data_IF_868995468169
#
_entry.id   IF_868995468169
#
_cell.length_a   1.000
_cell.length_b   1.000
_cell.length_c   1.000
_cell.angle_alpha   90.00
_cell.angle_beta   90.00
_cell.angle_gamma   90.00
#
_symmetry.space_group_name_H-M   'P 1'
#
loop_
_entity.id
_entity.type
_entity.pdbx_description
1 polymer ?
#
# COMPACT_ATOMS: atom_id res chain seq x y z
N UNK A 1 -13.60 3.50 -11.87
CA UNK A 1 -13.06 3.05 -11.22
C UNK A 1 -12.70 1.20 -11.15
N UNK A 2 -11.03 0.91 -11.52
CA UNK A 2 -10.90 -0.74 -11.17
C UNK A 2 -10.74 -1.04 -10.14
N UNK A 3 -11.60 -2.21 -9.51
CA UNK A 3 -11.26 -2.71 -8.79
C UNK A 3 -10.46 -3.92 -9.31
N UNK A 4 -9.34 -3.71 -8.41
CA UNK A 4 -8.68 -5.30 -8.42
C UNK A 4 -8.30 -6.17 -7.94
N UNK A 5 -9.35 -6.50 -7.04
CA UNK A 5 -10.20 -7.78 -6.76
C UNK A 5 -10.66 -8.23 -8.27
N UNK A 6 -11.89 -7.31 -8.71
CA UNK A 6 -13.08 -7.78 -10.47
C UNK A 6 -11.63 -8.52 -11.12
N UNK A 7 -10.58 -7.85 -11.29
CA UNK A 7 -9.69 -8.18 -12.20
C UNK A 7 -8.82 -9.13 -12.39
N UNK A 8 -9.20 -9.65 -10.84
CA UNK A 8 -8.12 -10.95 -10.52
C UNK A 8 -8.46 -11.84 -10.29
N UNK A 9 -10.06 -11.70 -10.03
CA UNK A 9 -11.49 -13.02 -10.24
C UNK A 9 -11.22 -14.23 -10.90
N UNK A 10 -10.78 -13.50 -12.76
CA UNK A 10 -10.97 -14.83 -13.21
C UNK A 10 -9.58 -15.97 -13.07
N UNK A 11 -8.37 -15.34 -12.43
CA UNK A 11 -7.27 -16.00 -12.52
C UNK A 11 -7.71 -16.95 -11.23
N UNK A 12 -8.00 -16.06 -10.05
CA UNK A 12 -8.51 -17.09 -8.79
C UNK A 12 -9.60 -18.21 -8.84
N UNK A 13 -10.66 -18.14 -9.65
CA UNK A 13 -11.61 -19.14 -10.37
C UNK A 13 -10.99 -19.99 -11.34
N UNK A 14 -9.90 -20.20 -12.11
CA UNK A 14 -8.95 -20.45 -12.56
C UNK A 14 -7.92 -21.66 -11.85
N UNK A 15 -7.45 -21.18 -10.56
CA UNK A 15 -6.19 -21.88 -9.83
C UNK A 15 -7.51 -22.70 -8.92
N UNK A 16 -8.61 -22.19 -8.46
CA UNK A 16 -9.42 -22.91 -7.65
C UNK A 16 -10.55 -24.30 -8.38
N UNK A 17 -10.56 -23.86 -8.89
CA UNK A 17 -11.19 -24.83 -10.52
C UNK A 17 -10.08 -26.18 -11.03
N UNK A 18 -9.11 -25.60 -10.37
CA UNK A 18 -7.61 -27.14 -10.03
C UNK A 18 -7.49 -27.85 -8.89
N UNK A 19 -8.00 -26.74 -7.69
CA UNK A 19 -7.10 -27.37 -6.49
C UNK A 19 -7.60 -28.77 -5.97
N UNK A 20 -7.18 -29.23 -5.29
CA UNK A 20 -7.38 -30.69 -4.89
C UNK A 20 -9.09 -30.53 -3.88
N UNK A 21 -9.00 -31.69 -3.39
CA UNK A 21 -10.28 -31.77 -3.12
C UNK A 21 -10.51 -31.12 -1.69
N UNK A 22 -9.58 -31.55 -0.56
CA UNK A 22 -9.27 -31.02 0.43
C UNK A 22 -9.31 -29.27 0.89
N UNK A 23 -8.78 -28.48 -0.14
CA UNK A 23 -8.53 -27.15 -0.79
C UNK A 23 -9.91 -26.29 -1.08
N UNK A 24 -10.76 -25.59 0.03
CA UNK A 24 -11.17 -24.92 0.00
C UNK A 24 -11.43 -22.90 0.02
N UNK A 25 -10.06 -23.09 0.48
CA UNK A 25 -10.20 -21.46 0.85
C UNK A 25 -8.80 -20.93 -0.02
N UNK A 26 -8.49 -19.58 -1.00
CA UNK A 26 -7.88 -18.92 -1.27
C UNK A 26 -7.61 -17.53 -0.53
N UNK A 27 -6.70 -17.75 0.05
CA UNK A 27 -6.00 -15.77 0.15
C UNK A 27 -5.22 -15.61 -0.52
N UNK A 28 -5.96 -14.34 -0.88
CA UNK A 28 -5.18 -13.58 -2.20
C UNK A 28 -4.78 -11.87 -1.34
N UNK A 29 -3.61 -11.41 -1.37
CA UNK A 29 -3.33 -10.11 -1.32
C UNK A 29 -4.22 -9.00 -1.91
N UNK A 30 -4.53 -8.15 -1.01
CA UNK A 30 -5.26 -7.15 -1.94
C UNK A 30 -4.74 -5.81 -2.65
N UNK A 31 -3.35 -6.09 -2.62
CA UNK A 31 -2.58 -4.58 -2.69
C UNK A 31 -1.85 -5.31 -4.36
N UNK A 32 -2.02 -6.18 -4.66
CA UNK A 32 -1.72 -6.97 -6.25
C UNK A 32 -2.16 -6.98 -6.97
N UNK A 33 -1.62 -6.96 -8.44
CA UNK A 33 -2.23 -7.10 -9.40
C UNK A 33 -0.99 -8.02 -10.23
N UNK A 34 -2.05 -9.13 -11.00
CA UNK A 34 -1.36 -10.68 -11.22
C UNK A 34 -1.87 -10.75 -12.55
N UNK A 35 -0.99 -10.89 -13.20
CA UNK A 35 -1.05 -11.48 -14.80
C UNK A 35 -0.46 -12.75 -14.99
N UNK A 36 -1.09 -13.78 -15.62
CA UNK A 36 -0.47 -15.44 -16.00
C UNK A 36 -1.92 -15.28 -17.47
N UNK A 37 -1.01 -15.26 -18.52
CA UNK A 37 -1.94 -15.71 -19.61
C UNK A 37 -1.37 -17.26 -20.28
N UNK A 38 -0.36 -18.11 -19.19
CA UNK A 38 0.07 -19.41 -19.40
C UNK A 38 -0.88 -20.34 -18.68
N UNK A 39 -1.22 -21.34 -19.55
CA UNK A 39 -1.83 -22.72 -18.63
C UNK A 39 -0.85 -22.65 -16.90
N UNK A 40 -1.68 -22.89 -16.20
CA UNK A 40 -1.09 -22.87 -14.63
C UNK A 40 -0.84 -24.47 -14.64
N UNK A 41 -0.07 -25.07 -13.54
CA UNK A 41 0.59 -26.31 -13.56
C UNK A 41 -0.51 -27.06 -12.51
N UNK A 42 -0.43 -28.38 -12.53
CA UNK A 42 -1.28 -29.43 -11.45
C UNK A 42 -0.98 -28.97 -10.59
N UNK A 43 -2.34 -28.64 -9.77
CA UNK A 43 -2.13 -28.41 -8.14
C UNK A 43 -1.79 -29.46 -7.13
N UNK A 44 -0.24 -29.43 -6.50
CA UNK A 44 0.21 -30.94 -5.94
C UNK A 44 -1.09 -31.10 -4.28
N UNK A 45 -1.27 -32.34 -4.25
CA UNK A 45 -2.25 -32.41 -2.74
C UNK A 45 -1.28 -32.15 -1.15
N UNK A 46 -1.01 -30.78 -1.46
CA UNK A 46 -0.80 -30.33 0.07
C UNK A 46 -1.84 -29.72 0.80
N UNK A 47 -1.41 -29.54 1.88
CA UNK A 47 -2.15 -28.87 3.32
C UNK A 47 -2.03 -27.04 2.77
N UNK A 48 -0.93 -26.68 2.64
CA UNK A 48 -0.66 -25.39 1.89
C UNK A 48 -0.27 -25.48 0.97
N UNK A 49 -0.47 -24.75 -0.36
CA UNK A 49 0.47 -24.30 -1.57
C UNK A 49 0.08 -22.93 -1.99
N UNK A 50 1.30 -22.46 -1.72
CA UNK A 50 2.04 -20.97 -1.94
C UNK A 50 2.19 -20.99 -3.41
N UNK A 51 1.45 -19.96 -4.58
CA UNK A 51 2.41 -19.46 -5.30
C UNK A 51 3.14 -18.77 -5.38
N UNK A 52 4.27 -18.04 -6.14
CA UNK A 52 5.53 -17.09 -5.86
C UNK A 52 5.71 -17.08 -7.66
N UNK A 53 6.49 -16.20 -7.50
CA UNK A 53 7.65 -15.76 -9.07
C UNK A 53 9.07 -15.63 -8.64
N UNK A 54 9.75 -16.09 -9.97
CA UNK A 54 10.98 -16.17 -10.52
C UNK A 54 11.50 -14.52 -10.25
N UNK A 55 11.92 -14.05 -10.04
CA UNK A 55 12.22 -12.74 -9.86
C UNK A 55 14.16 -12.93 -9.31
N UNK A 56 14.45 -11.41 -10.02
CA UNK A 56 15.56 -10.61 -9.28
C UNK A 56 15.49 -10.74 -7.86
N UNK A 57 16.95 -10.68 -6.90
CA UNK A 57 17.15 -10.96 -5.58
C UNK A 57 16.75 -9.76 -5.08
N UNK A 58 17.42 -8.84 -5.58
CA UNK A 58 17.02 -7.39 -5.43
C UNK A 58 15.54 -6.96 -5.51
N UNK A 59 14.63 -7.52 -5.91
CA UNK A 59 12.84 -7.58 -5.99
C UNK A 59 12.74 -8.15 -4.88
N UNK A 60 13.04 -9.29 -4.80
CA UNK A 60 12.74 -10.27 -3.67
C UNK A 60 12.87 -9.37 -1.80
N UNK A 61 13.81 -8.87 -1.99
CA UNK A 61 14.26 -8.02 -0.28
C UNK A 61 12.93 -7.46 -0.05
N UNK A 62 11.92 -7.03 -0.32
CA UNK A 62 10.18 -6.55 -0.13
C UNK A 62 9.42 -7.21 0.04
N UNK A 63 9.59 -8.24 -0.31
CA UNK A 63 8.34 -9.37 -0.47
C UNK A 63 8.96 -10.43 0.89
N UNK A 64 7.94 -11.27 0.98
CA UNK A 64 8.09 -12.98 2.05
C UNK A 64 8.74 -13.68 0.52
N UNK A 65 9.92 -14.51 0.81
CA UNK A 65 10.38 -15.58 -0.15
C UNK A 65 10.19 -16.98 0.42
N UNK A 66 10.21 -18.03 -0.31
CA UNK A 66 9.77 -19.22 -0.43
C UNK A 66 10.87 -19.50 -0.86
N UNK A 67 11.71 -20.64 -0.03
CA UNK A 67 13.10 -21.60 -0.38
C UNK A 67 12.61 -22.96 0.05
N UNK A 68 13.31 -23.62 -1.34
CA UNK A 68 13.30 -24.78 -1.66
C UNK A 68 14.54 -25.59 -1.77
N UNK A 69 14.78 -26.85 -1.47
CA UNK A 69 16.07 -27.49 -2.06
C UNK A 69 16.13 -27.89 -3.62
N UNK A 70 16.98 -27.28 -4.22
CA UNK A 70 17.17 -27.86 -5.21
C UNK A 70 16.54 -29.35 -5.87
N UNK A 71 16.73 -29.88 -5.31
CA UNK A 71 16.21 -31.52 -5.78
C UNK A 71 14.92 -31.59 -5.24
N UNK A 72 14.28 -31.29 -4.47
CA UNK A 72 12.72 -30.78 -4.34
C UNK A 72 12.09 -29.00 -3.97
N UNK A 73 11.86 -29.27 -5.91
CA UNK A 73 11.79 -27.58 -6.13
C UNK A 73 10.24 -27.20 -5.51
N UNK A 74 9.25 -28.00 -5.60
CA UNK A 74 7.74 -27.62 -4.95
C UNK A 74 7.71 -27.57 -4.01
N UNK A 75 8.65 -28.78 -2.90
CA UNK A 75 8.66 -28.10 -1.56
C UNK A 75 8.65 -27.45 -0.76
N UNK A 76 7.99 -26.54 0.10
CA UNK A 76 8.66 -25.24 0.89
C UNK A 76 9.45 -26.08 1.74
N UNK A 77 11.08 -25.52 1.82
CA UNK A 77 11.59 -25.96 2.72
C UNK A 77 11.67 -24.53 3.71
N UNK A 78 11.58 -23.87 3.75
CA UNK A 78 11.21 -22.38 4.87
C UNK A 78 10.75 -21.34 4.16
N UNK A 79 10.23 -20.17 4.62
CA UNK A 79 9.91 -19.09 3.94
C UNK A 79 10.76 -17.95 5.09
N UNK A 80 11.31 -17.20 3.78
CA UNK A 80 11.72 -15.85 4.94
C UNK A 80 11.08 -14.57 4.75
N UNK A 81 10.81 -13.64 5.30
CA UNK A 81 10.69 -12.39 5.66
C UNK A 81 10.97 -11.05 5.32
N UNK A 82 11.12 -10.58 4.28
CA UNK A 82 11.69 -9.19 3.68
C UNK A 82 13.58 -9.97 3.74
N UNK A 83 13.81 -10.83 3.33
CA UNK A 83 15.37 -10.94 3.87
C UNK A 83 16.58 -9.92 2.63
N UNK A 84 17.43 -9.70 3.14
CA UNK A 84 18.43 -9.14 3.02
C UNK A 84 18.84 -9.62 1.34
N UNK A 85 19.61 -8.63 0.43
CA UNK A 85 20.14 -9.12 -0.47
C UNK A 85 21.50 -10.01 -0.26
N UNK A 86 22.16 -9.84 0.53
CA UNK A 86 23.47 -10.75 0.72
C UNK A 86 22.63 -12.48 1.31
N UNK A 87 21.84 -12.23 2.05
CA UNK A 87 20.80 -13.44 2.56
C UNK A 87 20.77 -14.10 1.49
N UNK A 88 19.67 -13.68 0.19
CA UNK A 88 19.34 -14.28 -1.11
C UNK A 88 20.30 -15.16 -1.55
N UNK A 89 21.72 -13.83 -1.79
CA UNK A 89 22.52 -14.14 -2.70
C UNK A 89 23.28 -15.60 -1.90
N UNK A 90 23.27 -15.65 -0.59
CA UNK A 90 23.56 -16.54 0.09
C UNK A 90 22.95 -18.43 -0.53
N UNK A 91 21.67 -17.52 -0.32
CA UNK A 91 20.90 -18.85 -0.36
C UNK A 91 20.58 -19.48 -1.91
N UNK A 92 21.12 -18.66 -2.59
CA UNK A 92 21.17 -18.72 -4.21
C UNK A 92 21.99 -19.83 -4.83
N UNK A 93 23.17 -20.13 -3.97
CA UNK A 93 24.21 -20.71 -4.13
C UNK A 93 24.00 -22.52 -3.89
N UNK A 94 22.76 -22.84 -2.91
CA UNK A 94 22.45 -23.95 -2.46
C UNK A 94 21.29 -24.28 -2.72
N UNK A 95 20.23 -23.34 -2.52
CA UNK A 95 18.49 -23.48 -3.11
C UNK A 95 17.92 -22.21 -3.85
N UNK A 96 16.86 -22.90 -4.10
CA UNK A 96 16.04 -22.15 -4.81
C UNK A 96 14.94 -21.53 -4.47
N UNK A 97 14.88 -19.78 -4.63
CA UNK A 97 13.74 -19.38 -4.14
C UNK A 97 12.41 -18.37 -5.10
N UNK A 98 11.46 -18.72 -4.75
CA UNK A 98 10.37 -17.94 -5.23
C UNK A 98 9.84 -16.71 -4.52
N UNK A 99 9.84 -15.57 -4.90
CA UNK A 99 9.35 -14.27 -4.15
C UNK A 99 7.44 -14.72 -3.92
N UNK A 100 6.82 -14.46 -2.73
CA UNK A 100 5.81 -14.67 -2.69
C UNK A 100 4.78 -13.30 -3.22
N UNK A 101 3.74 -13.94 -3.79
CA UNK A 101 3.05 -13.22 -4.78
C UNK A 101 1.23 -12.73 -4.34
N UNK A 102 1.18 -13.22 -2.63
CA UNK A 102 0.46 -13.51 -2.09
C UNK A 102 -0.80 -13.76 -2.70
N UNK A 103 -0.79 -15.32 -3.21
CA UNK A 103 -2.22 -16.52 -3.78
C UNK A 103 -1.15 -17.52 -2.88
N UNK A 104 -2.08 -17.75 -1.94
CA UNK A 104 -2.12 -19.14 -0.89
C UNK A 104 -3.07 -20.01 -0.91
N UNK A 105 -3.48 -21.17 -1.13
CA UNK A 105 -4.39 -22.12 -1.22
C UNK A 105 -4.16 -23.05 -0.12
N UNK A 106 -5.11 -23.13 0.78
CA UNK A 106 -5.23 -23.71 2.36
C UNK A 106 -6.32 -24.91 2.48
N UNK A 107 -6.11 -25.89 3.13
CA UNK A 107 -7.28 -27.39 3.04
C UNK A 107 -7.30 -26.79 4.56
N UNK A 108 -8.74 -27.11 4.75
CA UNK A 108 -9.41 -26.99 6.31
C UNK A 108 -8.87 -26.92 7.55
N UNK A 109 -7.77 -28.03 7.19
CA UNK A 109 -6.99 -28.30 8.42
C UNK A 109 -6.18 -26.96 8.59
N UNK A 110 -5.42 -26.44 7.31
CA UNK A 110 -4.60 -25.48 7.62
C UNK A 110 -5.26 -24.07 8.15
N UNK A 111 -6.38 -23.76 7.80
CA UNK A 111 -7.55 -22.83 7.90
C UNK A 111 -8.09 -23.12 9.29
N UNK A 112 -8.67 -24.11 9.89
CA UNK A 112 -8.37 -24.47 11.43
C UNK A 112 -7.38 -23.99 12.20
N UNK A 113 -6.18 -24.21 12.30
CA UNK A 113 -4.94 -23.76 12.43
C UNK A 113 -4.47 -22.51 12.53
N UNK A 114 -4.43 -22.11 11.15
CA UNK A 114 -4.67 -20.53 11.16
C UNK A 114 -5.62 -19.33 12.36
N UNK A 115 -6.89 -19.98 12.52
CA UNK A 115 -7.65 -19.69 12.93
C UNK A 115 -7.98 -20.07 14.41
N UNK A 116 -7.08 -20.65 14.99
CA UNK A 116 -6.52 -21.19 16.40
C UNK A 116 -5.63 -20.29 16.55
N UNK A 117 -4.44 -19.92 15.76
CA UNK A 117 -3.51 -18.99 16.51
C UNK A 117 -3.75 -17.12 16.49
N UNK A 118 -4.78 -16.97 15.60
CA UNK A 118 -5.57 -16.07 15.60
C UNK A 118 -6.25 -15.52 16.80
N UNK A 119 -6.52 -16.61 17.57
CA UNK A 119 -7.43 -16.16 19.05
C UNK A 119 -6.56 -16.34 19.94
N UNK A 120 -6.63 -15.69 21.19
CA UNK A 120 -6.19 -15.48 22.30
C UNK A 120 -6.56 -16.61 23.31
N UNK A 121 -5.64 -17.50 23.97
CA UNK A 121 -6.25 -18.92 24.22
C UNK A 121 -7.21 -18.73 25.49
N UNK A 122 -7.21 -17.69 26.13
CA UNK A 122 -7.48 -17.48 27.73
C UNK A 122 -8.84 -16.68 27.64
N UNK A 123 -8.56 -15.39 26.64
CA UNK A 123 -10.25 -14.84 26.62
C UNK A 123 -10.69 -15.22 25.49
N UNK A 124 -10.45 -16.18 24.06
CA UNK A 124 -11.30 -16.32 22.81
C UNK A 124 -11.13 -15.03 22.01
N UNK A 125 -10.80 -13.92 22.57
CA UNK A 125 -11.22 -12.57 21.54
C UNK A 125 -9.84 -12.85 20.25
N UNK A 126 -10.28 -11.88 19.32
CA UNK A 126 -9.30 -11.98 18.46
C UNK A 126 -7.57 -11.34 18.49
N UNK A 127 -6.90 -11.80 18.46
CA UNK A 127 -5.74 -11.30 18.55
C UNK A 127 -4.69 -11.10 16.75
N UNK A 128 -3.73 -9.59 16.74
CA UNK A 128 -2.98 -10.08 16.08
C UNK A 128 -1.92 -10.94 15.63
N UNK A 129 -1.98 -11.70 14.43
CA UNK A 129 -1.40 -12.63 14.24
C UNK A 129 -0.99 -12.94 12.59
N UNK A 130 -0.06 -12.57 12.08
CA UNK A 130 0.58 -12.00 10.94
C UNK A 130 0.48 -13.36 9.67
N UNK A 131 -0.21 -13.15 8.92
CA UNK A 131 -0.27 -14.66 7.76
C UNK A 131 1.13 -14.71 7.27
N UNK A 132 2.50 -13.81 7.27
CA UNK A 132 3.57 -13.89 6.61
C UNK A 132 5.03 -14.15 7.57
N UNK A 133 4.64 -13.43 8.87
CA UNK A 133 5.66 -13.30 9.93
C UNK A 133 5.73 -14.58 10.80
N UNK A 134 4.13 -14.58 11.36
CA UNK A 134 3.91 -15.90 12.42
C UNK A 134 3.69 -16.77 11.23
N UNK A 135 2.53 -17.46 10.67
CA UNK A 135 2.10 -18.64 10.20
C UNK A 135 2.85 -18.75 9.19
N UNK A 136 3.48 -18.02 8.14
CA UNK A 136 4.46 -18.51 6.94
C UNK A 136 6.00 -18.98 7.43
N UNK A 137 6.61 -18.13 8.37
CA UNK A 137 7.47 -18.77 9.02
C UNK A 137 7.71 -19.76 9.96
N UNK A 138 6.64 -20.46 10.13
CA UNK A 138 5.99 -22.30 10.89
C UNK A 138 6.04 -22.88 9.88
N UNK A 139 5.66 -22.70 8.23
CA UNK A 139 5.71 -23.53 7.55
C UNK A 139 7.29 -24.08 6.59
N UNK A 140 6.86 -25.42 6.11
CA UNK A 140 7.92 -26.17 5.64
C UNK A 140 8.51 -26.88 6.28
N UNK A 141 9.82 -27.39 5.65
CA UNK A 141 10.26 -28.86 6.29
C UNK A 141 11.16 -28.19 7.06
N UNK A 142 11.91 -27.24 7.18
CA UNK A 142 12.95 -26.72 8.16
C UNK A 142 12.19 -25.06 8.92
N UNK A 143 11.47 -24.71 9.57
CA UNK A 143 10.80 -23.81 9.64
C UNK A 143 11.46 -22.93 10.45
N UNK A 144 11.12 -21.51 10.33
CA UNK A 144 12.13 -20.91 11.23
C UNK A 144 11.57 -20.56 12.51
N UNK A 145 9.88 -20.90 12.41
CA UNK A 145 9.06 -20.50 13.98
C UNK A 145 8.69 -21.99 14.02
N UNK A 146 8.64 -22.49 15.84
CA UNK A 146 8.83 -24.16 16.25
C UNK A 146 7.25 -23.86 16.54
N UNK A 147 6.43 -24.56 15.51
CA UNK A 147 5.19 -24.55 16.22
C UNK A 147 4.57 -26.30 15.82
N UNK A 148 4.68 -27.19 16.84
CA UNK A 148 4.63 -28.52 16.26
C UNK A 148 3.40 -29.06 14.95
N UNK A 149 2.11 -28.35 15.41
CA UNK A 149 0.99 -28.52 14.89
C UNK A 149 1.07 -27.92 13.06
N UNK A 150 1.35 -26.24 13.43
CA UNK A 150 2.09 -25.85 11.57
C UNK A 150 2.97 -26.62 11.42
N UNK A 151 4.39 -27.18 11.90
CA UNK A 151 4.93 -27.41 11.13
C UNK A 151 4.80 -28.85 10.65
N UNK A 152 4.01 -29.76 11.17
CA UNK A 152 2.90 -30.57 10.46
C UNK A 152 2.26 -30.54 9.50
N UNK A 153 1.93 -29.12 8.80
CA UNK A 153 1.23 -29.15 7.15
C UNK A 153 2.12 -29.57 6.37
N UNK A 154 1.48 -30.45 5.06
CA UNK A 154 2.05 -30.00 3.82
C UNK A 154 2.12 -29.17 3.29
N UNK A 155 3.46 -28.78 2.85
CA UNK A 155 3.38 -27.08 2.05
C UNK A 155 4.33 -27.18 0.79
N UNK A 156 3.53 -27.18 -0.20
CA UNK A 156 4.07 -26.74 -1.59
C UNK A 156 3.99 -25.22 -2.40
N UNK A 157 5.12 -25.10 -3.01
CA UNK A 157 5.12 -24.22 -4.20
C UNK A 157 5.52 -24.08 -5.07
N UNK A 158 4.52 -23.35 -5.77
CA UNK A 158 4.28 -23.08 -7.04
C UNK A 158 5.10 -21.96 -7.69
N UNK A 159 5.70 -22.34 -8.93
CA UNK A 159 5.80 -20.98 -9.41
C UNK A 159 4.63 -20.70 -10.50
N UNK A 160 4.58 -19.29 -10.47
CA UNK A 160 2.93 -19.13 -11.26
C UNK A 160 3.53 -18.90 -12.99
N UNK A 161 3.53 -19.51 -14.10
CA UNK A 161 3.85 -19.97 -15.21
C UNK A 161 3.29 -18.65 -16.28
N UNK A 162 4.63 -17.42 -16.38
CA UNK A 162 4.37 -16.24 -17.20
C UNK A 162 3.64 -15.28 -16.44
N UNK A 163 3.51 -15.59 -15.02
CA UNK A 163 3.38 -13.85 -14.24
C UNK A 163 3.90 -13.26 -14.03
N UNK A 164 3.17 -12.11 -13.76
CA UNK A 164 3.58 -10.64 -14.21
C UNK A 164 3.16 -10.32 -12.41
N UNK A 165 3.55 -9.20 -11.74
CA UNK A 165 3.30 -9.23 -10.24
C UNK A 165 3.80 -7.39 -10.32
N UNK A 166 2.38 -6.80 -10.07
CA UNK A 166 2.39 -5.23 -9.92
C UNK A 166 1.83 -4.96 -8.92
N UNK A 167 3.04 -4.41 -7.50
CA UNK A 167 2.40 -4.27 -6.37
C UNK A 167 1.85 -3.00 -6.05
N UNK A 168 0.95 -2.03 -5.29
CA UNK A 168 0.13 -1.37 -5.03
C UNK A 168 0.54 -1.09 -3.69
N UNK A 169 0.84 -1.44 -2.81
CA UNK A 169 1.44 -1.50 -1.60
C UNK A 169 1.72 -0.12 -0.63
N UNK A 170 2.54 0.45 -1.55
CA UNK A 170 3.10 2.05 -1.52
C UNK A 170 2.27 2.97 -2.31
N UNK A 171 2.21 4.38 -2.11
CA UNK A 171 1.87 5.66 -2.85
C UNK A 171 3.19 5.55 -4.26
N UNK A 172 4.20 5.44 -3.85
CA UNK A 172 4.87 5.64 -5.19
C UNK A 172 4.41 4.36 -5.90
N UNK A 173 4.22 3.29 -5.56
CA UNK A 173 3.83 1.68 -6.45
C UNK A 173 2.39 2.47 -7.41
N UNK A 174 1.67 2.58 -6.67
CA UNK A 174 0.25 3.51 -7.49
C UNK A 174 1.22 4.11 -8.69
N UNK A 175 1.87 4.89 -8.75
CA UNK A 175 2.03 5.64 -9.85
C UNK A 175 2.98 4.51 -10.49
N UNK A 176 3.92 3.93 -10.28
CA UNK A 176 5.20 3.03 -11.18
C UNK A 176 4.03 1.70 -11.60
N UNK A 177 3.38 0.59 -10.65
CA UNK A 177 2.96 -0.26 -10.57
C UNK A 177 2.17 -0.01 -12.25
N UNK A 178 0.91 1.44 -12.22
CA UNK A 178 -0.09 2.00 -13.09
C UNK A 178 0.98 2.32 -14.57
N UNK A 179 2.08 2.71 -14.46
CA UNK A 179 2.71 2.93 -15.65
C UNK A 179 3.16 1.60 -16.37
N UNK A 180 3.75 0.79 -15.28
CA UNK A 180 4.27 -0.38 -16.05
C UNK A 180 3.24 -1.47 -16.65
N UNK A 181 1.86 -1.37 -16.21
CA UNK A 181 1.21 -1.91 -17.00
C UNK A 181 0.28 -1.19 -18.14
N UNK A 182 0.07 0.13 -17.80
CA UNK A 182 0.38 0.85 -19.10
C UNK A 182 1.14 0.63 -20.17
N UNK A 183 2.13 0.42 -20.22
CA UNK A 183 3.17 0.28 -21.48
C UNK A 183 2.79 -1.30 -21.56
N UNK A 184 2.01 -2.28 -21.15
CA UNK A 184 1.87 -3.25 -21.55
C UNK A 184 0.30 -3.16 -22.61
N UNK A 185 0.09 -2.41 -22.99
CA UNK A 185 -1.05 -2.34 -23.87
C UNK A 185 -0.39 -2.32 -25.21
N UNK A 186 -1.21 -3.70 -26.09
CA UNK A 186 -0.79 -3.84 -27.25
C UNK A 186 -1.55 -3.17 -28.60
N UNK A 187 -2.36 -2.54 -27.87
CA UNK A 187 -2.87 -1.32 -29.43
C UNK A 187 -3.22 0.05 -28.41
N UNK A 188 -2.11 1.05 -29.46
CA UNK A 188 -1.68 1.82 -28.66
C UNK A 188 -2.90 2.82 -29.34
N UNK A 189 -3.79 2.47 -30.23
CA UNK A 189 -5.41 2.80 -30.94
C UNK A 189 -5.88 3.53 -29.55
N UNK A 190 -5.91 2.18 -28.60
CA UNK A 190 -6.32 2.60 -27.24
C UNK A 190 -6.21 3.63 -26.16
N UNK A 191 -4.61 3.81 -26.47
CA UNK A 191 -4.50 4.86 -25.64
C UNK A 191 -4.26 6.30 -26.47
N UNK A 192 -4.03 6.72 -27.98
CA UNK A 192 -4.64 7.41 -28.11
C UNK A 192 -6.22 8.28 -28.17
N UNK A 193 -6.84 7.02 -28.31
CA UNK A 193 -8.19 7.49 -27.63
C UNK A 193 -8.93 8.51 -26.67
N UNK A 194 -7.96 8.49 -25.51
CA UNK A 194 -7.89 9.15 -24.39
C UNK A 194 -6.88 10.11 -24.14
N UNK A 195 -6.57 10.88 -25.65
CA UNK A 195 -5.89 12.25 -25.64
C UNK A 195 -4.87 11.70 -25.76
N UNK A 196 -3.38 11.87 -26.61
CA UNK A 196 -2.41 11.11 -26.57
C UNK A 196 -1.77 12.27 -25.02
N UNK A 197 -1.47 11.27 -23.75
CA UNK A 197 -0.68 12.05 -22.54
C UNK A 197 0.49 12.54 -23.27
N UNK A 198 1.14 14.01 -23.89
CA UNK A 198 1.87 14.30 -23.65
C UNK A 198 3.55 14.01 -22.66
N UNK A 199 3.12 13.50 -21.56
CA UNK A 199 3.73 12.64 -20.28
C UNK A 199 3.00 11.66 -20.17
N UNK A 200 3.37 10.22 -19.99
CA UNK A 200 3.27 9.19 -19.83
C UNK A 200 2.99 9.10 -18.27
N UNK A 201 3.77 9.62 -17.70
CA UNK A 201 3.93 10.07 -16.22
C UNK A 201 2.51 10.38 -15.40
N UNK A 202 2.13 11.11 -16.20
CA UNK A 202 0.67 12.16 -15.39
C UNK A 202 -0.35 11.19 -15.21
N UNK A 203 -0.73 10.99 -14.31
CA UNK A 203 -2.45 10.40 -14.31
C UNK A 203 -3.17 11.58 -13.97
N UNK A 204 -4.25 11.94 -14.77
CA UNK A 204 -4.98 12.77 -14.71
C UNK A 204 -6.85 12.22 -14.58
N UNK A 205 -7.22 11.92 -13.23
CA UNK A 205 -8.79 11.19 -13.42
C UNK A 205 -10.01 11.87 -12.50
N UNK A 206 -10.96 11.37 -13.68
CA UNK A 206 -12.12 12.86 -12.91
C UNK A 206 -11.81 13.87 -12.61
N UNK A 207 -10.79 15.06 -12.83
CA UNK A 207 -10.28 15.83 -12.38
C UNK A 207 -10.12 16.90 -13.50
N UNK A 208 -10.35 18.16 -13.19
CA UNK A 208 -9.96 19.61 -13.52
C UNK A 208 -8.36 20.15 -13.37
N UNK A 209 -7.78 20.30 -14.56
CA UNK A 209 -6.55 21.16 -14.05
C UNK A 209 -6.32 22.20 -15.24
N UNK A 210 -6.15 23.16 -14.44
CA UNK A 210 -5.87 24.66 -15.18
C UNK A 210 -4.60 25.18 -15.48
N UNK A 211 -3.70 23.78 -15.06
CA UNK A 211 -2.25 24.52 -14.96
C UNK A 211 -1.63 23.73 -16.40
N UNK A 212 -0.57 24.56 -16.92
CA UNK A 212 -0.14 23.25 -17.54
C UNK A 212 1.30 22.60 -17.67
N UNK A 213 1.43 20.96 -17.85
CA UNK A 213 2.20 20.61 -17.31
C UNK A 213 3.98 20.42 -18.21
N UNK A 214 4.32 20.64 -18.02
CA UNK A 214 5.79 20.73 -18.25
C UNK A 214 6.94 19.80 -18.11
N UNK A 215 8.62 19.51 -18.77
CA UNK A 215 8.92 18.76 -18.01
C UNK A 215 9.28 18.39 -17.07
N UNK A 216 9.32 19.30 -16.29
CA UNK A 216 9.83 19.28 -14.78
C UNK A 216 8.54 18.80 -13.94
N UNK A 217 7.70 18.11 -14.70
CA UNK A 217 6.48 16.92 -13.98
C UNK A 217 5.91 15.96 -14.37
N UNK A 218 6.91 15.07 -13.66
CA UNK A 218 6.86 13.67 -13.59
C UNK A 218 6.14 12.74 -12.44
N UNK A 219 5.47 11.73 -12.69
CA UNK A 219 5.42 11.14 -11.87
C UNK A 219 4.24 11.57 -11.03
N UNK A 220 3.17 12.30 -11.66
CA UNK A 220 2.29 12.82 -10.99
C UNK A 220 0.49 11.83 -11.40
N UNK A 221 0.18 11.49 -10.08
CA UNK A 221 -1.34 11.31 -10.01
C UNK A 221 -2.17 12.50 -9.67
N UNK A 222 -3.26 12.57 -10.17
CA UNK A 222 -4.25 14.02 -9.72
C UNK A 222 -5.66 13.33 -9.92
N UNK A 223 -6.37 12.77 -9.22
CA UNK A 223 -7.83 12.03 -8.75
C UNK A 223 -8.72 12.91 -8.59
N UNK A 224 -10.14 13.01 -8.75
CA UNK A 224 -11.00 13.93 -8.42
C UNK A 224 -10.69 14.87 -7.72
N UNK A 225 -10.03 15.62 -8.30
CA UNK A 225 -9.57 17.12 -7.80
C UNK A 225 -9.72 18.16 -8.52
N UNK A 226 -9.83 19.33 -8.25
CA UNK A 226 -9.26 20.95 -9.18
C UNK A 226 -8.30 21.61 -8.52
N UNK A 227 -7.23 21.18 -9.62
CA UNK A 227 -6.36 22.50 -9.85
C UNK A 227 -5.69 23.48 -10.81
N UNK A 228 -6.09 24.35 -9.70
CA UNK A 228 -6.23 26.05 -10.30
C UNK A 228 -4.95 26.74 -10.91
N UNK A 229 -5.32 27.61 -11.75
CA UNK A 229 -4.35 28.41 -12.05
C UNK A 229 -3.02 29.05 -11.57
N UNK A 230 -3.75 28.89 -10.09
CA UNK A 230 -2.47 29.62 -8.91
C UNK A 230 -1.46 28.45 -8.45
N UNK A 231 -1.60 27.01 -8.96
CA UNK A 231 -0.81 26.27 -8.39
C UNK A 231 0.48 26.07 -9.21
N UNK A 232 1.24 25.56 -8.31
CA UNK A 232 2.68 25.06 -9.01
C UNK A 232 3.31 23.51 -8.37
N UNK A 233 3.25 22.74 -9.01
CA UNK A 233 3.20 20.98 -9.00
C UNK A 233 4.59 20.78 -9.45
N UNK A 234 4.96 20.00 -8.57
CA UNK A 234 6.78 19.46 -8.85
C UNK A 234 6.60 17.77 -9.36
N UNK A 235 7.35 17.21 -9.08
CA UNK A 235 7.06 16.03 -9.48
C UNK A 235 7.11 14.32 -7.91
N UNK A 236 6.86 13.52 -8.78
CA UNK A 236 6.57 12.72 -7.17
C UNK A 236 5.23 13.19 -6.59
N UNK A 237 4.09 13.25 -7.11
CA UNK A 237 3.18 13.93 -6.40
C UNK A 237 1.96 12.99 -6.58
N UNK A 238 1.13 12.65 -5.21
CA UNK A 238 -0.48 12.42 -5.50
C UNK A 238 -1.28 13.84 -4.71
N UNK A 239 -2.31 13.68 -5.96
CA UNK A 239 -3.27 14.66 -5.44
C UNK A 239 -4.89 14.28 -5.55
N UNK A 240 -5.41 14.04 -4.48
CA UNK A 240 -7.03 13.59 -4.09
C UNK A 240 -7.74 14.67 -3.20
N UNK A 241 -9.07 14.27 -4.01
CA UNK A 241 -10.18 15.22 -3.45
C UNK A 241 -9.70 16.28 -2.98
N UNK A 242 -9.50 17.22 -3.75
CA UNK A 242 -9.64 18.45 -3.82
C UNK A 242 -10.69 19.26 -4.43
N UNK A 243 -11.37 20.18 -3.69
CA UNK A 243 -12.35 20.86 -3.85
C UNK A 243 -11.80 22.18 -5.15
N UNK A 244 -13.17 22.48 -5.61
CA UNK A 244 -13.33 23.76 -6.91
C UNK A 244 -12.44 24.58 -5.56
N UNK A 245 -11.39 25.66 -6.32
CA UNK A 245 -10.35 26.40 -5.71
C UNK A 245 -9.94 27.40 -6.60
N UNK A 246 -9.34 28.65 -5.98
CA UNK A 246 -8.67 29.70 -6.58
C UNK A 246 -7.41 30.00 -5.56
N UNK A 247 -6.98 28.97 -5.28
CA UNK A 247 -5.83 28.94 -4.45
C UNK A 247 -4.30 28.95 -5.43
N UNK A 248 -3.40 30.13 -4.10
CA UNK A 248 -2.23 30.00 -5.03
C UNK A 248 -1.25 29.03 -3.57
N UNK A 249 -1.07 27.70 -4.15
CA UNK A 249 0.22 26.76 -4.01
C UNK A 249 0.95 26.39 -4.56
N UNK A 250 2.16 26.39 -4.20
CA UNK A 250 3.59 25.65 -4.54
C UNK A 250 3.95 24.46 -3.91
N UNK A 251 3.74 23.10 -4.40
CA UNK A 251 3.94 22.00 -4.27
C UNK A 251 5.68 21.35 -4.43
N UNK A 252 6.59 21.61 -3.35
CA UNK A 252 7.99 20.68 -3.82
C UNK A 252 7.68 19.23 -4.11
N UNK A 253 8.93 18.85 -4.70
CA UNK A 253 8.90 16.82 -5.25
C UNK A 253 8.39 16.64 -4.18
N UNK A 254 7.58 15.76 -4.39
CA UNK A 254 7.10 14.60 -3.31
C UNK A 254 6.53 14.62 -2.14
N UNK A 255 5.92 16.10 -2.23
CA UNK A 255 4.62 16.72 -1.24
C UNK A 255 3.31 15.92 -1.85
N UNK A 256 2.48 15.40 -1.21
CA UNK A 256 1.32 14.82 -1.85
C UNK A 256 0.32 15.84 -0.42
N UNK A 257 -1.22 15.86 -1.44
CA UNK A 257 -2.41 16.68 -1.00
C UNK A 257 -3.73 15.67 -0.93
N UNK A 258 -3.98 14.96 0.58
CA UNK A 258 -5.34 14.42 0.32
C UNK A 258 -6.53 15.07 1.31
N UNK A 259 -7.65 15.50 0.18
CA UNK A 259 -8.77 16.02 0.90
C UNK A 259 -9.77 15.19 1.41
N UNK A 260 -9.83 14.51 2.31
CA UNK A 260 -11.00 13.71 2.63
C UNK A 260 -12.50 13.99 3.32
N UNK A 261 -13.27 13.94 2.65
CA UNK A 261 -14.77 14.44 3.00
C UNK A 261 -15.22 13.76 4.37
N UNK A 262 -15.64 14.96 5.27
CA UNK A 262 -16.12 14.46 6.56
C UNK A 262 -17.63 15.15 6.45
N UNK A 263 -18.26 14.31 6.85
CA UNK A 263 -19.90 14.36 7.48
C UNK A 263 -20.80 15.12 6.30
N UNK A 264 -21.43 16.22 6.37
CA UNK A 264 -22.17 16.77 5.07
C UNK A 264 -21.43 17.99 4.58
N UNK A 265 -20.54 18.88 4.72
CA UNK A 265 -20.11 20.14 4.13
C UNK A 265 -18.42 19.68 4.43
N UNK A 266 -18.07 19.25 5.68
CA UNK A 266 -16.37 19.06 6.42
C UNK A 266 -15.34 18.34 5.19
N UNK A 267 -14.00 19.09 5.53
CA UNK A 267 -12.96 18.32 5.21
C UNK A 267 -11.64 18.63 5.61
N UNK A 268 -11.12 17.10 5.49
CA UNK A 268 -10.03 17.17 6.23
C UNK A 268 -8.93 17.30 5.33
N UNK A 269 -7.59 17.92 5.70
CA UNK A 269 -6.67 18.39 5.43
C UNK A 269 -5.75 17.29 5.55
N UNK A 270 -5.35 16.72 4.64
CA UNK A 270 -3.80 15.12 5.09
C UNK A 270 -3.16 15.72 3.99
N UNK A 271 -2.41 16.24 3.98
CA UNK A 271 -0.68 16.52 3.47
C UNK A 271 0.00 15.45 3.71
N UNK A 272 0.89 14.61 3.30
CA UNK A 272 2.14 14.04 3.18
C UNK A 272 3.15 13.66 2.48
N UNK A 273 4.09 12.94 3.03
CA UNK A 273 5.21 12.74 1.71
C UNK A 273 4.84 10.89 1.19
N UNK A 274 5.49 11.39 -0.09
CA UNK A 274 5.05 10.60 -1.00
C UNK A 274 5.37 9.10 -0.39
N UNK A 275 6.68 9.07 0.27
CA UNK A 275 7.59 8.20 0.75
C UNK A 275 6.95 7.89 2.28
N UNK A 276 6.05 8.86 2.84
CA UNK A 276 5.64 8.28 4.50
C UNK A 276 5.01 7.27 4.81
N UNK A 277 5.44 6.45 5.56
CA UNK A 277 4.95 5.35 5.86
C UNK A 277 3.41 5.74 7.07
N UNK A 278 3.51 6.66 7.59
CA UNK A 278 2.49 7.18 8.38
C UNK A 278 1.97 6.26 10.08
N UNK A 279 3.25 5.53 10.25
CA UNK A 279 3.30 5.15 11.88
C UNK A 279 4.38 5.45 12.44
N UNK A 280 4.82 5.03 13.20
CA UNK A 280 6.13 5.13 14.20
C UNK A 280 5.83 5.90 15.51
N UNK A 281 6.90 6.04 16.31
CA UNK A 281 6.51 6.90 17.67
C UNK A 281 7.37 8.51 17.28
N UNK A 282 6.09 8.98 17.99
CA UNK A 282 6.36 10.57 17.13
C UNK A 282 7.79 11.22 17.73
N UNK A 283 8.24 10.95 19.04
CA UNK A 283 9.90 11.40 19.00
C UNK A 283 10.73 10.12 18.06
N UNK A 284 10.19 8.99 17.34
CA UNK A 284 11.34 8.75 16.18
C UNK A 284 11.74 9.72 14.91
N UNK A 285 13.35 9.68 14.89
CA UNK A 285 13.89 10.61 13.77
C UNK A 285 13.40 9.62 12.45
N UNK A 286 13.12 8.61 12.83
CA UNK A 286 12.36 7.60 11.34
C UNK A 286 10.85 7.52 11.54
N UNK A 287 10.26 8.29 11.55
CA UNK A 287 9.05 8.82 11.31
C UNK A 287 8.96 9.80 10.83
N UNK A 288 8.39 9.76 9.48
CA UNK A 288 8.27 10.48 8.41
C UNK A 288 6.61 11.96 8.27
N UNK A 289 6.83 12.71 8.60
CA UNK A 289 5.60 13.74 7.58
C UNK A 289 5.77 14.53 6.79
N UNK A 290 5.42 14.47 5.47
CA UNK A 290 5.57 15.78 4.71
C UNK A 290 7.03 14.98 4.19
N UNK A 291 7.91 14.10 4.47
CA UNK A 291 8.64 13.62 3.99
C UNK A 291 9.96 14.38 4.53
N UNK A 292 9.39 14.61 5.91
CA UNK A 292 10.55 15.45 6.66
C UNK A 292 10.22 14.31 8.22
N UNK A 293 11.48 14.26 9.32
CA UNK A 293 11.00 13.88 10.47
C UNK A 293 9.83 14.54 11.32
N UNK A 294 9.10 13.83 11.69
CA UNK A 294 7.96 14.55 12.46
C UNK A 294 8.14 15.60 13.47
N UNK A 295 9.38 15.58 13.91
CA UNK A 295 9.92 16.18 15.41
C UNK A 295 10.64 17.44 14.59
N UNK A 296 11.11 17.46 13.80
CA UNK A 296 11.71 19.01 13.01
C UNK A 296 9.96 19.65 12.03
N UNK A 297 8.94 18.81 12.04
CA UNK A 297 7.64 19.13 10.98
C UNK A 297 7.12 19.82 12.77
N UNK A 298 7.24 19.35 13.27
CA UNK A 298 6.80 20.22 14.79
C UNK A 298 7.45 21.71 15.00
N UNK A 299 8.50 20.90 15.37
CA UNK A 299 9.30 22.53 15.55
C UNK A 299 9.41 23.93 14.21
N UNK A 300 9.52 23.25 13.53
CA UNK A 300 9.19 24.35 12.55
C UNK A 300 8.24 25.13 12.39
N UNK A 301 6.67 24.21 13.24
CA UNK A 301 5.18 25.17 13.43
C UNK A 301 5.38 25.34 14.83
N UNK A 302 6.05 25.24 15.70
CA UNK A 302 6.30 25.55 16.97
C UNK A 302 5.48 24.73 17.71
N UNK A 303 5.10 23.37 17.59
CA UNK A 303 4.43 22.49 18.18
C UNK A 303 5.42 21.67 19.03
N UNK A 304 4.70 20.90 20.13
CA UNK A 304 5.14 20.59 20.78
C UNK A 304 4.13 18.92 20.57
N UNK A 305 4.82 18.02 21.54
CA UNK A 305 4.10 16.76 21.64
C UNK A 305 2.66 16.72 22.48
N UNK A 306 2.55 17.87 23.33
CA UNK A 306 1.85 18.44 24.46
C UNK A 306 0.53 18.92 23.52
N UNK A 307 0.75 19.43 22.34
CA UNK A 307 -0.17 19.97 21.53
C UNK A 307 -1.44 19.09 21.11
N UNK A 308 -0.97 17.62 21.15
CA UNK A 308 -1.65 16.46 20.79
C UNK A 308 -2.12 15.76 21.62
N UNK A 309 -3.63 15.67 22.06
CA UNK A 309 -4.05 14.93 23.03
C UNK A 309 -4.34 13.94 23.59
N UNK A 310 -3.54 13.68 24.67
CA UNK A 310 -3.67 12.01 25.27
C UNK A 310 -2.38 11.43 24.91
N UNK A 311 -2.07 10.08 25.41
CA UNK A 311 -1.25 8.87 25.46
C UNK A 311 -1.00 8.96 24.01
N UNK A 312 -0.37 9.15 23.06
CA UNK A 312 0.12 8.98 22.23
C UNK A 312 1.29 8.72 21.42
N UNK A 313 1.55 7.45 21.68
CA UNK A 313 2.71 6.68 21.00
C UNK A 313 3.20 6.63 19.82
N UNK A 314 2.12 6.93 18.96
CA UNK A 314 2.26 6.31 17.23
C UNK A 314 1.87 7.21 16.27
N UNK A 315 2.40 8.06 15.40
CA UNK A 315 1.97 8.70 14.06
C UNK A 315 0.62 8.76 13.55
N UNK A 316 0.11 7.19 13.87
CA UNK A 316 -0.84 6.81 12.62
C UNK A 316 -2.22 7.17 13.91
N UNK A 317 -2.24 6.98 15.15
CA UNK A 317 -2.96 7.60 15.84
C UNK A 317 -3.24 8.74 16.39
N UNK A 318 -2.22 9.81 16.32
CA UNK A 318 -2.01 11.13 16.67
C UNK A 318 -3.01 12.28 15.57
N UNK A 319 -3.71 13.01 16.51
CA UNK A 319 -4.93 13.70 15.60
C UNK A 319 -4.03 14.82 15.07
N UNK A 320 -3.50 14.85 13.86
CA UNK A 320 -2.75 15.75 13.15
C UNK A 320 -3.53 16.41 12.44
N UNK A 321 -5.02 16.05 11.69
CA UNK A 321 -5.40 16.00 10.70
C UNK A 321 -6.93 17.19 10.91
N UNK A 322 -6.39 18.44 10.66
CA UNK A 322 -7.93 19.96 10.80
C UNK A 322 -8.72 19.62 9.88
N UNK A 323 -9.87 19.62 10.66
CA UNK A 323 -11.15 19.26 9.93
C UNK A 323 -11.84 21.13 9.50
N UNK A 324 -11.85 20.95 8.26
CA UNK A 324 -12.73 22.33 8.33
C UNK A 324 -14.05 22.40 7.32
N UNK A 325 -14.89 23.59 6.97
CA UNK A 325 -16.14 23.71 6.29
C UNK A 325 -15.85 24.59 5.61
N UNK A 326 -14.84 25.31 5.83
CA UNK A 326 -14.43 26.60 4.25
C UNK A 326 -13.38 25.81 3.67
N UNK A 327 -13.36 26.10 2.02
CA UNK A 327 -12.73 25.79 1.22
C UNK A 327 -11.50 26.68 1.25
N UNK A 328 -11.63 28.53 2.02
CA UNK A 328 -10.58 29.09 1.72
C UNK A 328 -9.67 28.91 3.12
N UNK A 329 -10.18 28.36 4.45
CA UNK A 329 -9.25 27.71 5.03
C UNK A 329 -8.69 26.42 5.46
N UNK A 330 -9.40 25.77 4.50
CA UNK A 330 -8.45 24.43 3.87
C UNK A 330 -7.36 24.72 3.15
N UNK A 331 -7.67 26.07 2.34
CA UNK A 331 -6.11 26.10 1.47
C UNK A 331 -4.84 26.67 1.96
N UNK A 332 -5.31 27.75 3.40
CA UNK A 332 -4.69 28.44 4.12
C UNK A 332 -3.77 27.05 5.05
N UNK A 333 -4.62 25.68 5.54
CA UNK A 333 -4.13 24.96 6.24
C UNK A 333 -3.10 23.75 5.31
N UNK A 334 -3.69 23.49 4.20
CA UNK A 334 -3.17 23.00 3.22
C UNK A 334 -1.43 23.83 3.00
N UNK A 335 -1.42 24.87 2.95
CA UNK A 335 -0.15 25.67 2.97
C UNK A 335 0.67 25.79 3.91
N UNK A 336 0.30 26.01 5.15
CA UNK A 336 0.55 25.75 6.33
C UNK A 336 1.79 24.74 6.80
N UNK A 337 0.71 23.40 6.16
CA UNK A 337 0.73 22.28 6.58
C UNK A 337 2.09 21.68 6.13
N UNK A 338 2.20 21.94 4.90
CA UNK A 338 3.45 21.96 4.18
C UNK A 338 4.51 22.90 3.97
N UNK A 339 4.19 24.05 2.80
CA UNK A 339 5.32 25.17 2.78
C UNK A 339 5.58 25.99 3.45
N UNK A 340 4.17 26.39 3.94
CA UNK A 340 4.44 27.98 4.84
C UNK A 340 4.36 27.93 6.44
N UNK A 341 5.51 27.02 6.85
CA UNK A 341 5.38 26.75 8.49
C UNK A 341 4.90 28.24 9.33
N UNK A 342 5.69 29.37 8.77
CA UNK A 342 5.34 30.41 9.51
C UNK A 342 4.08 31.34 9.49
N UNK A 343 2.90 30.74 8.42
CA UNK A 343 1.84 31.13 8.26
C UNK A 343 1.13 30.86 9.57
N UNK A 344 1.26 32.76 9.97
CA UNK A 344 0.21 32.86 11.47
C UNK A 344 -1.34 32.37 11.79
N UNK A 345 -1.71 32.06 10.25
CA UNK A 345 -3.63 32.06 10.30
C UNK A 345 -3.35 30.37 10.35
N UNK A 346 -2.85 30.41 9.92
CA UNK A 346 -2.90 28.58 9.49
C UNK A 346 -2.31 27.56 10.57
N UNK A 347 -1.52 28.13 11.40
CA UNK A 347 -1.26 27.88 13.04
C UNK A 347 -2.53 28.41 13.62
N UNK A 348 -2.63 29.44 14.00
CA UNK A 348 -4.17 29.30 14.84
C UNK A 348 -5.57 28.60 14.18
N UNK A 349 -5.68 28.22 12.71
CA UNK A 349 -6.11 27.30 12.43
C UNK A 349 -6.33 26.05 12.71
N UNK A 350 -4.88 25.60 12.91
CA UNK A 350 -5.23 24.32 13.44
C UNK A 350 -4.96 24.42 14.51
N UNK A 351 -4.52 24.85 15.65
CA UNK A 351 -4.64 25.30 17.02
C UNK A 351 -6.19 24.82 17.42
N UNK A 352 -6.81 25.78 16.76
CA UNK A 352 -8.14 25.73 17.13
C UNK A 352 -9.50 24.39 16.81
N UNK A 353 -9.07 24.18 15.18
CA UNK A 353 -9.61 22.87 14.93
C UNK A 353 -9.75 21.64 15.48
N UNK A 354 -10.85 20.60 15.17
CA UNK A 354 -11.32 19.57 15.57
C UNK A 354 -10.28 19.06 15.10
N UNK A 355 -9.21 17.71 15.18
CA UNK A 355 -8.25 17.35 13.92
C UNK A 355 -9.00 15.66 14.47
N UNK A 356 -8.45 14.81 13.45
CA UNK A 356 -8.46 13.49 13.57
C UNK A 356 -7.50 13.10 12.96
N UNK A 357 -7.22 11.60 13.61
CA UNK A 357 -5.25 10.67 13.05
C UNK A 357 -5.81 9.83 11.66
N UNK A 358 -5.13 9.32 11.61
CA UNK A 358 -5.16 8.47 10.29
C UNK A 358 -6.41 7.71 10.66
N UNK A 359 -6.02 6.59 11.53
CA UNK A 359 -7.02 5.57 11.64
C UNK A 359 -9.22 6.47 11.66
N UNK A 360 -8.68 7.56 12.73
CA UNK A 360 -9.89 7.89 12.30
C UNK A 360 -10.67 8.61 11.17
N UNK A 361 -9.61 9.13 10.34
CA UNK A 361 -10.63 9.24 8.78
C UNK A 361 -10.92 8.43 8.00
N UNK A 362 -9.80 6.86 8.14
CA UNK A 362 -10.12 5.58 7.40
C UNK A 362 -11.93 5.07 7.84
N UNK A 363 -11.99 5.27 9.53
CA UNK A 363 -13.20 5.03 9.78
C UNK A 363 -14.48 5.74 9.65
N UNK A 364 -14.11 6.96 9.52
CA UNK A 364 -15.04 8.49 8.92
C UNK A 364 -15.52 9.09 7.76
N UNK A 365 -14.42 8.95 7.06
CA UNK A 365 -14.83 9.32 5.86
C UNK A 365 -16.57 9.22 5.15
N UNK A 366 -16.66 10.10 4.63
CA UNK A 366 -17.67 10.17 3.82
C UNK A 366 -17.33 9.77 2.60
N UNK A 367 -17.57 8.61 2.36
CA UNK A 367 -17.31 7.42 0.76
C UNK A 367 -18.27 7.91 0.15
N UNK A 368 -19.29 8.21 0.11
CA UNK A 368 -20.18 9.13 -0.75
C UNK A 368 -20.23 10.21 -1.81
N UNK A 369 -19.27 11.15 -0.66
CA UNK A 369 -19.04 12.28 -0.92
C UNK A 369 -17.38 12.16 -2.09
N UNK A 370 -17.16 11.24 -1.39
CA UNK A 370 -15.88 10.66 -2.01
C UNK A 370 -15.85 10.62 -3.88
N UNK A 371 -16.77 10.02 -3.88
CA UNK A 371 -17.23 9.42 -5.21
C UNK A 371 -18.14 9.78 -6.13
N UNK A 372 -18.26 11.13 -5.44
CA UNK A 372 -19.48 12.00 -6.48
C UNK A 372 -18.70 12.88 -7.11
#
# INVERSE_FOLDING_TARGET
>A
EQNLLSLQLPLYERIMGMAPEKIHTLIASGDVYIRSEKPLQDIPDADVVCYGLWVNPSLATHHGVFVSDRKTPDILDFMLQKPSLAELEGLAKTHLFLMDIGIWLLSDRAVELLMKRSLDKDTGEITYYDLYSDYGLALGSHPKTIDEELNSLSVAILPLPGGEFYHYGTSRELISSTLAVQDKVRDQRLIMHRKVKPNPAIFVQNSSTAISFSAGNANLWIENSYVGKGWKLGSCQIITGIPENDWEISLPDGICLDVVPMGENGFVARPYGLDDVFKGALNSPHTMFTGIPFTEWMEQRGLSTDDFRGRIDDLQAAPVFPLTESVEELGVLLRWMTTEPDLAEGRALWLNSKKFSADEISARANLQRLYA
#
